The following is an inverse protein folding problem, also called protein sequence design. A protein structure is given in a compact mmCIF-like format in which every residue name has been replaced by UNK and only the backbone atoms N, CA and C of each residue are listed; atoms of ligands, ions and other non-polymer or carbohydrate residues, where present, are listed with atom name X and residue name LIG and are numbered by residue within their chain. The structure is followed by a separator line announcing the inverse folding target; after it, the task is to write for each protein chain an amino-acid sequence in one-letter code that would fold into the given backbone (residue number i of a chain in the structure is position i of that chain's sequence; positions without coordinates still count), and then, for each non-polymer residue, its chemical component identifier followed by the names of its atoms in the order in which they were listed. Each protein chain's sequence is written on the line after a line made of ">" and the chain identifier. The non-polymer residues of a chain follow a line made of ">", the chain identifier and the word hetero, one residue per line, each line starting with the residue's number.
data_IF_928422105714
#
_entry.id   IF_928422105714
#
_cell.length_a   1.000
_cell.length_b   1.000
_cell.length_c   1.000
_cell.angle_alpha   90.00
_cell.angle_beta   90.00
_cell.angle_gamma   90.00
#
_symmetry.space_group_name_H-M   'P 1'
#
loop_
_entity.id
_entity.type
_entity.pdbx_description
1 polymer ?
#
# COMPACT_ATOMS: atom_id res chain seq x y z
N UNK A 1 11.08 19.79 -13.24
CA UNK A 1 10.60 19.16 -12.02
C UNK A 1 9.87 17.88 -12.18
N UNK A 2 9.08 17.29 -12.87
CA UNK A 2 9.14 16.14 -13.28
C UNK A 2 9.89 15.06 -14.34
N UNK A 3 10.76 15.74 -14.93
CA UNK A 3 11.75 15.08 -15.68
C UNK A 3 13.01 14.07 -14.97
N UNK A 4 13.34 14.92 -13.80
CA UNK A 4 14.30 14.40 -13.15
C UNK A 4 13.93 12.95 -12.63
N UNK A 5 11.95 12.67 -12.13
CA UNK A 5 10.97 11.91 -11.40
C UNK A 5 10.95 10.94 -12.29
N UNK A 6 10.73 11.15 -13.67
CA UNK A 6 10.72 10.40 -14.62
C UNK A 6 12.26 9.42 -15.33
N UNK A 7 13.44 9.87 -14.75
CA UNK A 7 14.53 9.58 -14.91
C UNK A 7 14.63 8.23 -13.71
N UNK A 8 14.32 9.11 -12.40
CA UNK A 8 14.37 7.86 -11.67
C UNK A 8 13.47 6.93 -11.48
N UNK A 9 12.34 6.92 -12.50
CA UNK A 9 11.36 5.62 -12.54
C UNK A 9 11.95 5.29 -13.60
N UNK A 10 12.81 5.42 -14.38
CA UNK A 10 12.87 4.63 -15.16
C UNK A 10 14.83 3.82 -15.14
N UNK A 11 15.06 3.68 -13.88
CA UNK A 11 15.99 3.05 -13.67
C UNK A 11 15.48 1.75 -12.68
N UNK A 12 14.56 1.46 -12.69
CA UNK A 12 13.91 0.14 -12.05
C UNK A 12 12.74 -0.78 -12.79
N UNK A 13 13.17 -1.27 -14.36
CA UNK A 13 11.94 -1.89 -14.73
C UNK A 13 11.21 -2.84 -14.46
N UNK A 14 11.48 -3.36 -13.62
CA UNK A 14 10.57 -4.69 -12.40
C UNK A 14 9.25 -3.31 -12.23
N UNK A 15 8.94 -1.91 -11.64
CA UNK A 15 8.27 -1.31 -11.33
C UNK A 15 7.00 -1.15 -12.52
N UNK A 16 7.73 -0.74 -13.96
CA UNK A 16 6.90 -0.65 -15.21
C UNK A 16 6.00 -2.25 -15.23
N UNK A 17 6.27 -3.19 -14.93
CA UNK A 17 6.22 -4.39 -15.44
C UNK A 17 4.84 -4.67 -13.73
N UNK A 18 4.99 -4.56 -13.09
CA UNK A 18 4.21 -4.67 -11.67
C UNK A 18 3.37 -3.56 -11.94
N UNK A 19 3.17 -2.19 -12.46
CA UNK A 19 2.21 -1.22 -12.99
C UNK A 19 1.71 -1.83 -14.08
N UNK A 20 1.93 -1.98 -15.51
CA UNK A 20 1.38 -2.77 -16.34
C UNK A 20 0.81 -3.92 -15.92
N UNK A 21 0.76 -4.96 -15.16
CA UNK A 21 0.03 -5.68 -14.42
C UNK A 21 -0.97 -5.28 -13.67
N UNK A 22 -0.69 -4.06 -13.36
CA UNK A 22 -2.14 -3.60 -12.29
C UNK A 22 -2.98 -2.64 -13.23
N UNK A 23 -2.21 -2.12 -13.98
CA UNK A 23 -3.20 -1.60 -15.02
C UNK A 23 -4.34 -2.58 -15.42
N UNK A 24 -3.57 -3.88 -16.26
CA UNK A 24 -4.42 -4.69 -17.30
C UNK A 24 -5.61 -4.95 -16.09
N UNK A 25 -5.13 -5.12 -15.19
CA UNK A 25 -6.62 -5.63 -13.77
C UNK A 25 -7.66 -4.19 -13.83
N UNK A 26 -6.64 -3.24 -14.21
CA UNK A 26 -8.15 -1.97 -13.68
C UNK A 26 -8.91 -1.07 -15.36
N UNK A 27 -8.47 -2.14 -15.94
CA UNK A 27 -9.08 -1.97 -17.86
C UNK A 27 -10.41 -1.69 -17.51
N UNK A 28 -10.65 -2.56 -17.07
CA UNK A 28 -12.74 -2.85 -17.47
C UNK A 28 -13.42 -1.10 -16.82
N UNK A 29 -12.32 -0.79 -15.49
CA UNK A 29 -12.54 0.28 -14.67
C UNK A 29 -12.90 1.73 -15.52
N UNK A 30 -11.35 1.62 -16.76
CA UNK A 30 -11.70 2.69 -18.01
C UNK A 30 -12.74 2.78 -19.07
N UNK A 31 -13.00 1.22 -19.09
CA UNK A 31 -13.99 0.97 -20.21
C UNK A 31 -15.42 1.43 -19.41
N UNK A 32 -15.62 1.10 -18.69
CA UNK A 32 -16.72 1.87 -17.59
C UNK A 32 -16.65 3.36 -17.65
N UNK A 33 -15.93 3.95 -17.33
CA UNK A 33 -15.93 5.22 -17.04
C UNK A 33 -16.13 5.71 -18.46
N UNK A 34 -15.27 5.55 -19.82
CA UNK A 34 -15.52 5.92 -21.13
C UNK A 34 -17.21 6.03 -21.22
N UNK A 35 -17.61 4.33 -21.37
CA UNK A 35 -18.72 4.55 -21.95
C UNK A 35 -20.07 5.35 -21.12
N UNK A 36 -20.15 5.31 -19.33
CA UNK A 36 -20.75 6.42 -19.00
C UNK A 36 -20.43 7.73 -19.42
N UNK A 37 -19.06 7.88 -19.75
CA UNK A 37 -19.13 9.83 -20.07
C UNK A 37 -19.79 9.60 -21.00
N UNK A 38 -20.06 9.06 -21.87
CA UNK A 38 -20.47 9.08 -23.41
C UNK A 38 -21.79 8.85 -23.46
N UNK A 39 -22.20 8.44 -22.24
CA UNK A 39 -23.96 8.56 -21.70
C UNK A 39 -24.34 9.79 -21.27
N UNK A 40 -23.42 9.93 -20.67
CA UNK A 40 -23.62 11.44 -20.29
C UNK A 40 -23.35 12.98 -20.42
N UNK A 41 -22.77 13.15 -21.98
CA UNK A 41 -22.25 13.85 -23.22
C UNK A 41 -21.34 14.52 -22.21
N UNK A 42 -20.34 13.92 -21.36
CA UNK A 42 -19.19 14.15 -21.17
C UNK A 42 -17.74 14.32 -22.23
N UNK A 43 -17.33 15.49 -22.11
CA UNK A 43 -16.15 15.82 -23.25
C UNK A 43 -15.06 14.94 -22.78
N UNK A 44 -14.81 14.29 -24.25
CA UNK A 44 -14.15 13.01 -24.56
C UNK A 44 -12.32 13.92 -23.95
N UNK A 45 -11.70 14.72 -23.97
CA UNK A 45 -11.23 15.58 -23.84
C UNK A 45 -10.51 15.63 -22.05
N UNK A 46 -11.93 15.88 -21.25
CA UNK A 46 -12.38 15.35 -19.59
C UNK A 46 -11.57 14.29 -18.85
N UNK A 47 -12.03 13.30 -19.67
CA UNK A 47 -12.35 11.99 -19.56
C UNK A 47 -10.68 11.53 -19.59
N UNK A 48 -10.26 12.04 -20.68
CA UNK A 48 -9.00 11.67 -21.32
C UNK A 48 -8.04 12.10 -19.90
N UNK A 49 -8.12 13.60 -19.58
CA UNK A 49 -6.90 13.87 -18.59
C UNK A 49 -7.49 13.12 -17.20
N UNK A 50 -8.84 13.08 -16.80
CA UNK A 50 -9.08 11.83 -15.54
C UNK A 50 -8.28 11.13 -15.70
N UNK A 51 -8.70 10.14 -16.90
CA UNK A 51 -8.02 8.99 -17.03
C UNK A 51 -6.13 8.42 -16.73
N UNK A 52 -5.67 9.67 -17.29
CA UNK A 52 -3.60 10.00 -17.40
C UNK A 52 -3.55 9.95 -15.79
N UNK A 53 -4.74 10.91 -15.24
CA UNK A 53 -4.49 11.19 -13.73
C UNK A 53 -4.55 10.11 -13.15
N UNK A 54 -5.71 9.41 -13.37
CA UNK A 54 -6.02 7.82 -12.41
C UNK A 54 -4.52 7.11 -12.51
N UNK A 55 -4.43 7.00 -14.38
CA UNK A 55 -2.80 5.78 -14.45
C UNK A 55 -1.70 6.68 -13.68
N UNK A 56 -1.28 8.18 -13.74
CA UNK A 56 -0.41 8.57 -12.92
C UNK A 56 -0.39 8.40 -11.25
N UNK A 57 -1.47 8.16 -10.84
CA UNK A 57 -1.98 7.56 -9.39
C UNK A 57 -1.15 6.40 -9.10
N UNK A 58 -1.90 5.80 -10.11
CA UNK A 58 -1.66 4.08 -10.14
C UNK A 58 0.38 4.09 -10.04
N UNK A 59 0.99 4.64 -11.23
CA UNK A 59 2.22 4.79 -11.22
C UNK A 59 2.59 5.04 -9.72
N UNK A 60 2.62 6.01 -9.40
CA UNK A 60 3.02 6.87 -8.07
C UNK A 60 2.60 5.50 -6.67
N UNK A 61 1.86 4.98 -6.84
CA UNK A 61 1.24 3.97 -5.68
C UNK A 61 1.75 2.63 -6.12
N UNK A 62 2.34 1.98 -7.07
CA UNK A 62 2.96 1.01 -7.55
C UNK A 62 4.39 1.19 -6.79
N UNK A 63 5.34 2.64 -7.22
CA UNK A 63 6.36 2.66 -7.16
C UNK A 63 6.89 2.60 -5.16
N UNK A 64 5.72 3.82 -4.66
CA UNK A 64 5.79 3.85 -3.47
C UNK A 64 5.59 2.50 -2.67
N UNK A 65 4.66 1.45 -3.03
CA UNK A 65 4.68 0.03 -2.67
C UNK A 65 6.09 -0.67 -2.53
N UNK A 66 6.20 -0.59 -4.16
CA UNK A 66 7.73 -1.15 -4.19
C UNK A 66 9.07 -0.78 -3.53
N UNK A 67 9.31 0.53 -3.51
CA UNK A 67 10.61 1.14 -2.80
C UNK A 67 10.23 1.15 -0.80
N UNK A 68 9.14 1.12 -0.89
CA UNK A 68 8.65 0.97 0.62
C UNK A 68 9.11 -0.33 0.98
N UNK A 69 10.35 -0.49 1.97
CA UNK A 69 10.51 -1.92 2.75
C UNK A 69 9.78 -1.96 3.71
N UNK A 70 8.60 -2.92 4.28
CA UNK A 70 8.05 -2.77 5.79
C UNK A 70 9.19 -2.46 6.62
N UNK A 71 10.20 -3.10 6.68
CA UNK A 71 11.32 -2.88 7.53
C UNK A 71 11.89 -1.64 7.55
N UNK A 72 11.79 -0.85 6.52
CA UNK A 72 12.44 0.30 5.87
C UNK A 72 11.17 1.69 6.31
N UNK A 73 10.24 1.29 6.59
CA UNK A 73 8.98 1.68 7.08
C UNK A 73 9.26 2.35 8.53
N UNK A 74 9.14 0.83 9.21
CA UNK A 74 9.73 1.23 10.81
C UNK A 74 10.29 1.34 11.31
N UNK A 75 12.08 1.28 10.80
CA UNK A 75 13.17 2.13 11.21
C UNK A 75 12.72 3.79 11.09
N UNK A 76 12.10 4.01 9.82
CA UNK A 76 12.15 5.75 10.38
C UNK A 76 11.12 6.21 10.92
N UNK A 77 9.55 4.86 11.22
CA UNK A 77 8.95 5.77 12.84
C UNK A 77 10.03 5.49 13.93
N UNK A 78 11.39 4.88 14.17
CA UNK A 78 11.59 4.50 15.79
C UNK A 78 11.97 6.44 15.50
N UNK A 79 12.55 7.02 14.44
CA UNK A 79 12.89 8.05 14.28
C UNK A 79 11.90 9.30 15.07
N UNK A 80 10.32 9.07 14.66
CA UNK A 80 9.62 9.79 15.97
C UNK A 80 9.73 9.38 16.89
N UNK A 81 10.01 8.09 17.08
CA UNK A 81 9.44 7.34 18.65
C UNK A 81 9.52 8.22 19.66
N UNK A 82 9.74 9.13 20.13
CA UNK A 82 10.15 10.05 21.05
C UNK A 82 8.05 10.07 21.53
N UNK A 83 7.34 10.02 20.59
CA UNK A 83 5.82 10.22 21.20
C UNK A 83 5.81 8.79 21.45
N UNK A 84 4.96 7.96 22.39
CA UNK A 84 4.36 7.18 22.86
C UNK A 84 3.31 6.42 22.02
N UNK A 85 2.10 7.71 21.62
CA UNK A 85 1.41 7.45 20.42
C UNK A 85 1.62 6.36 19.32
N UNK A 86 2.96 7.52 18.76
CA UNK A 86 3.02 7.05 17.62
C UNK A 86 4.27 5.47 17.34
N UNK A 87 5.02 5.09 19.05
CA UNK A 87 5.41 3.71 19.57
C UNK A 87 4.34 2.45 19.05
N UNK A 88 3.38 3.33 19.98
CA UNK A 88 1.80 1.85 19.92
C UNK A 88 1.31 1.91 18.25
N UNK A 89 1.31 2.90 18.29
CA UNK A 89 0.70 2.64 16.52
C UNK A 89 1.65 1.78 15.65
N UNK A 90 2.88 2.40 16.15
CA UNK A 90 3.92 1.42 14.92
C UNK A 90 3.80 0.20 15.43
N UNK A 91 3.67 -0.06 16.85
CA UNK A 91 3.80 -1.19 17.24
C UNK A 91 2.47 -2.36 16.89
N UNK A 92 0.96 -1.42 16.14
CA UNK A 92 -0.03 -2.27 16.08
C UNK A 92 -0.18 -2.13 14.27
N UNK A 93 0.74 -1.80 13.93
CA UNK A 93 0.78 -1.72 12.42
C UNK A 93 1.83 -2.95 12.17
N UNK A 94 2.70 -2.95 12.73
CA UNK A 94 3.36 -4.27 12.66
C UNK A 94 3.04 -5.67 13.22
N UNK A 95 2.33 -5.44 14.55
CA UNK A 95 1.61 -6.84 14.61
C UNK A 95 0.27 -7.13 13.79
N UNK A 96 -0.12 -6.47 13.30
CA UNK A 96 -1.44 -6.21 12.25
C UNK A 96 -1.07 -7.26 11.02
N UNK A 97 0.55 -6.59 10.24
CA UNK A 97 1.16 -6.64 9.06
C UNK A 97 1.75 -8.60 10.09
N UNK A 98 1.81 -9.01 11.13
CA UNK A 98 2.90 -10.45 11.16
C UNK A 98 1.35 -11.17 11.57
N UNK A 99 0.64 -10.49 11.72
CA UNK A 99 -1.09 -11.19 11.77
C UNK A 99 -1.47 -12.00 10.88
N UNK A 100 -2.05 -11.40 9.82
CA UNK A 100 -2.45 -11.42 8.92
C UNK A 100 -2.10 -12.77 7.77
N UNK A 101 -0.60 -13.29 7.79
CA UNK A 101 -0.56 -14.56 7.45
C UNK A 101 -0.75 -16.02 8.12
N UNK A 102 -0.84 -15.41 9.72
CA UNK A 102 -1.28 -16.20 10.54
C UNK A 102 -2.69 -16.51 10.63
N UNK A 103 -3.13 -16.02 10.46
CA UNK A 103 -5.07 -15.58 10.17
C UNK A 103 -5.04 -16.30 8.75
N UNK A 104 -4.24 -15.81 7.96
CA UNK A 104 -4.75 -16.52 6.33
C UNK A 104 -4.46 -18.06 6.26
N UNK A 105 -3.28 -18.16 6.91
CA UNK A 105 -2.98 -19.80 7.22
C UNK A 105 -3.88 -20.82 7.87
N UNK A 106 -4.41 -19.89 9.16
CA UNK A 106 -5.79 -20.94 10.17
C UNK A 106 -6.91 -21.09 9.79
N UNK A 107 -7.05 -19.82 8.89
CA UNK A 107 -8.45 -19.62 7.58
C UNK A 107 -8.52 -20.83 6.69
N UNK A 108 -7.12 -21.43 5.97
CA UNK A 108 -6.94 -22.30 5.27
C UNK A 108 -7.31 -23.49 5.62
N UNK A 109 -6.30 -23.72 6.94
CA UNK A 109 -7.10 -25.19 8.00
C UNK A 109 -7.89 -25.49 8.27
N UNK A 110 -8.40 -24.25 8.58
CA UNK A 110 -10.00 -24.18 8.98
C UNK A 110 -11.44 -24.48 8.06
N UNK A 111 -10.62 -24.08 6.65
CA UNK A 111 -11.71 -24.57 5.43
C UNK A 111 -11.42 -25.34 4.97
N UNK A 112 -10.62 -25.85 5.15
CA UNK A 112 -10.21 -27.80 4.81
C UNK A 112 -11.13 -28.45 5.81
N UNK A 113 -10.98 -28.09 6.75
CA UNK A 113 -11.73 -29.05 7.67
C UNK A 113 -13.09 -28.63 7.90
N UNK A 114 -13.52 -27.57 7.07
CA UNK A 114 -15.31 -27.66 7.18
C UNK A 114 -15.68 -26.64 6.09
N UNK A 115 -16.65 -26.63 5.73
CA UNK A 115 -17.63 -26.09 4.91
C UNK A 115 -17.84 -25.07 5.26
N UNK A 116 -18.37 -24.95 6.36
CA UNK A 116 -19.32 -23.94 6.72
C UNK A 116 -18.41 -22.34 7.52
N UNK A 117 -18.60 -21.53 7.20
CA UNK A 117 -18.26 -20.04 7.67
C UNK A 117 -17.93 -19.39 9.14
N UNK A 118 -19.68 -20.00 9.28
CA UNK A 118 -19.75 -20.11 10.67
C UNK A 118 -18.67 -21.05 11.88
N UNK A 119 -18.08 -22.19 11.29
CA UNK A 119 -17.31 -22.88 12.00
C UNK A 119 -15.88 -22.50 11.44
N UNK A 120 -15.70 -21.73 10.36
CA UNK A 120 -14.15 -21.79 10.19
C UNK A 120 -13.49 -20.66 10.51
N UNK A 121 -14.76 -19.62 10.78
CA UNK A 121 -14.17 -17.87 11.22
C UNK A 121 -13.81 -18.36 13.16
N UNK A 122 -14.67 -18.76 13.72
CA UNK A 122 -14.67 -19.12 14.55
C UNK A 122 -13.01 -19.83 15.33
N UNK A 123 -13.06 -20.81 14.91
CA UNK A 123 -11.42 -21.98 14.86
C UNK A 123 -10.53 -21.36 14.48
N UNK A 124 -10.53 -20.41 13.29
CA UNK A 124 -9.38 -19.77 12.53
C UNK A 124 -9.22 -18.68 13.74
N UNK A 125 -9.84 -17.56 14.01
CA UNK A 125 -9.17 -17.12 15.29
C UNK A 125 -9.22 -17.40 16.45
N UNK A 126 -9.68 -18.22 16.95
CA UNK A 126 -9.11 -18.85 18.37
C UNK A 126 -7.85 -19.93 18.46
N UNK A 127 -7.42 -20.30 17.03
CA UNK A 127 -6.55 -20.92 16.63
C UNK A 127 -5.14 -19.91 16.79
N UNK A 128 -5.61 -18.81 16.21
CA UNK A 128 -4.95 -17.48 16.11
C UNK A 128 -4.57 -16.45 16.91
N UNK A 129 -5.34 -16.24 17.79
CA UNK A 129 -5.22 -15.37 18.92
C UNK A 129 -4.45 -16.84 20.15
N UNK A 130 -4.43 -18.10 20.10
CA UNK A 130 -3.31 -18.96 20.78
C UNK A 130 -1.96 -18.68 20.28
N UNK A 131 -1.68 -18.07 19.09
CA UNK A 131 -0.30 -17.41 18.62
C UNK A 131 -0.27 -16.11 19.23
N UNK A 132 -0.84 -15.73 19.58
CA UNK A 132 -0.91 -13.77 19.76
C UNK A 132 0.70 -13.57 20.67
N UNK A 133 1.12 -14.53 21.58
CA UNK A 133 2.06 -14.23 21.91
C UNK A 133 3.22 -13.99 21.41
N UNK A 134 3.57 -14.82 20.70
CA UNK A 134 4.62 -15.34 19.70
C UNK A 134 4.65 -14.08 18.62
N UNK A 135 3.84 -13.88 18.24
CA UNK A 135 3.42 -12.15 17.17
C UNK A 135 3.94 -11.16 18.18
N UNK A 136 3.61 -10.69 19.37
CA UNK A 136 4.24 -10.06 20.35
C UNK A 136 5.63 -10.23 20.64
N UNK A 137 6.23 -11.41 20.73
CA UNK A 137 7.72 -11.44 21.38
C UNK A 137 8.26 -11.05 19.67
N UNK A 138 7.33 -11.63 18.37
CA UNK A 138 8.59 -11.41 16.96
C UNK A 138 8.58 -10.00 17.07
N UNK A 139 7.29 -9.36 17.34
CA UNK A 139 7.42 -7.71 17.14
C UNK A 139 7.92 -7.23 17.92
N UNK A 140 8.03 -7.12 19.18
CA UNK A 140 8.99 -6.64 20.14
C UNK A 140 10.39 -6.99 19.91
N UNK A 141 11.19 -8.05 19.55
CA UNK A 141 12.32 -8.04 19.14
C UNK A 141 12.81 -8.04 17.92
N UNK A 142 12.01 -7.53 16.58
CA UNK A 142 12.03 -6.78 15.75
C UNK A 142 11.90 -5.10 15.76
N UNK A 143 11.25 -4.84 16.97
CA UNK A 143 11.07 -2.73 17.04
C UNK A 143 12.68 -3.05 17.94
N UNK A 144 12.89 -3.78 18.71
CA UNK A 144 13.90 -3.56 19.89
C UNK A 144 15.33 -3.97 19.10
N UNK A 145 15.74 -4.47 18.06
CA UNK A 145 16.80 -4.79 16.98
C UNK A 145 16.90 -3.89 16.04
N UNK A 146 16.49 -2.43 15.97
CA UNK A 146 16.34 -1.76 14.91
C UNK A 146 17.65 -1.23 14.89
N UNK A 147 18.77 -1.87 14.26
CA UNK A 147 20.05 -1.17 13.37
C UNK A 147 20.01 -1.75 12.32
N UNK A 148 18.00 -1.45 11.23
CA UNK A 148 18.17 -1.78 10.05
C UNK A 148 18.94 -0.69 9.17
N UNK A 149 19.67 -1.20 8.71
CA UNK A 149 20.38 -0.74 7.09
C UNK A 149 19.50 -0.18 5.99
N UNK A 150 18.65 0.87 6.36
CA UNK A 150 18.02 1.64 5.49
C UNK A 150 18.52 1.66 3.76
N UNK A 151 17.67 0.53 3.34
CA UNK A 151 17.42 0.36 1.84
C UNK A 151 16.48 2.11 1.34
N UNK A 152 15.76 2.46 2.51
CA UNK A 152 14.54 3.32 1.83
C UNK A 152 15.33 4.55 1.67
N UNK A 153 15.21 5.36 0.73
CA UNK A 153 15.69 6.42 -0.28
C UNK A 153 14.27 7.57 0.67
N UNK A 154 14.70 7.71 1.63
CA UNK A 154 14.07 8.73 2.21
C UNK A 154 13.36 10.08 1.57
N UNK A 155 14.40 10.80 0.63
CA UNK A 155 14.71 11.50 0.58
C UNK A 155 13.84 11.77 -0.73
N UNK A 156 14.13 10.91 -2.14
CA UNK A 156 13.00 10.47 -3.31
C UNK A 156 11.77 10.48 -2.53
N UNK A 157 11.31 9.19 -1.50
CA UNK A 157 10.38 8.76 -1.55
C UNK A 157 9.62 10.01 -1.07
N UNK A 158 9.87 10.91 0.12
CA UNK A 158 9.02 11.77 0.53
C UNK A 158 8.85 13.02 -0.15
N UNK A 159 9.54 13.29 -1.38
CA UNK A 159 9.23 14.35 -2.33
C UNK A 159 8.46 13.58 -2.95
N UNK A 160 8.56 12.60 -3.65
CA UNK A 160 7.45 12.04 -4.50
C UNK A 160 6.16 11.87 -3.61
N UNK A 161 5.91 11.97 -2.50
CA UNK A 161 4.88 12.07 -1.56
C UNK A 161 4.16 13.60 -1.84
N UNK A 162 5.42 14.24 -1.10
CA UNK A 162 4.93 15.57 -1.65
C UNK A 162 4.42 16.07 -2.81
N UNK A 163 5.54 15.67 -3.39
CA UNK A 163 4.73 15.97 -5.06
C UNK A 163 3.40 15.43 -5.03
N UNK A 164 2.66 14.21 -5.10
CA UNK A 164 2.03 13.45 -5.01
C UNK A 164 0.16 14.69 -3.83
N UNK A 165 0.64 14.62 -3.02
CA UNK A 165 0.14 15.95 -2.12
C UNK A 165 -0.49 17.03 -3.08
N UNK A 166 0.94 17.87 -3.36
CA UNK A 166 0.62 19.14 -4.23
C UNK A 166 -0.05 18.66 -5.52
N UNK A 167 0.22 17.22 -5.98
CA UNK A 167 -0.95 17.59 -7.04
C UNK A 167 -2.26 17.48 -6.99
N UNK A 168 -2.59 16.65 -5.65
CA UNK A 168 -4.29 16.69 -5.29
C UNK A 168 -4.77 18.06 -4.80
N UNK A 169 -4.03 18.39 -4.50
CA UNK A 169 -4.30 19.98 -3.91
C UNK A 169 -4.30 20.76 -5.08
N UNK A 170 -3.70 20.74 -6.04
CA UNK A 170 -3.86 21.89 -7.08
C UNK A 170 -5.26 21.14 -7.77
N UNK A 171 -5.68 19.87 -7.95
CA UNK A 171 -6.61 18.70 -8.27
C UNK A 171 -7.92 19.65 -7.97
N UNK A 172 -7.99 19.58 -6.47
CA UNK A 172 -9.19 19.95 -5.34
C UNK A 172 -9.46 21.59 -5.83
N UNK A 173 -8.47 22.59 -6.05
CA UNK A 173 -8.71 23.69 -6.69
C UNK A 173 -9.29 23.83 -7.35
N UNK A 174 -8.71 23.58 -8.78
CA UNK A 174 -8.82 23.65 -10.22
C UNK A 174 -10.60 23.20 -10.90
N UNK A 175 -11.00 22.11 -9.56
CA UNK A 175 -12.42 22.39 -9.96
C UNK A 175 -13.01 22.82 -8.80
N UNK A 176 -13.85 24.10 -9.33
CA UNK A 176 -14.79 24.85 -8.54
C UNK A 176 -16.21 23.56 -8.76
#
# INVERSE_FOLDING_TARGET
>A
MFGITFLYLIISPKIYLDWFKIFLKIIPFFVSYFIFGMIFNVSFITQSFVSIRIMFMLLLSVYLISTTSMEGFLSNSTLISKNKIFSEIAFFIVATVYFIPILSKQYKISAQKSRNIFQILPDAFTMSFQKISHVEKTVSEKLEKCNFKSRFYVLPNLYLVLLALIYLLIIIRVHP
#
